data_IF_861752668924
#
_entry.id   IF_861752668924
#
_cell.length_a   1.000
_cell.length_b   1.000
_cell.length_c   1.000
_cell.angle_alpha   90.00
_cell.angle_beta   90.00
_cell.angle_gamma   90.00
#
_symmetry.space_group_name_H-M   'P 1'
#
loop_
_entity.id
_entity.type
_entity.pdbx_description
1 polymer ?
#
# COMPACT_ATOMS: atom_id res chain seq x y z
N UNK A 1 14.17 -8.38 0.21
CA UNK A 1 13.37 -7.66 -0.97
C UNK A 1 12.56 -6.45 -0.20
N UNK A 2 13.32 -5.64 -0.79
CA UNK A 2 12.40 -4.14 -0.06
C UNK A 2 11.14 -4.03 -0.99
N UNK A 3 9.54 -3.89 -0.50
CA UNK A 3 8.68 -4.12 -1.28
C UNK A 3 7.62 -2.66 -1.11
N UNK A 4 7.35 -2.15 -1.77
CA UNK A 4 6.51 -0.94 -1.57
C UNK A 4 4.64 -1.54 -1.65
N UNK A 5 4.00 -1.41 -0.86
CA UNK A 5 2.91 -1.94 -0.99
C UNK A 5 1.64 -0.95 -0.94
N UNK A 6 1.43 -0.68 -2.32
CA UNK A 6 0.55 0.77 -2.55
C UNK A 6 -0.60 0.07 -2.61
N UNK A 7 -1.72 1.24 -1.87
CA UNK A 7 -3.10 1.16 -1.84
C UNK A 7 -4.03 2.11 -1.43
N UNK A 8 -5.55 2.01 -1.54
CA UNK A 8 -6.24 3.16 -1.68
C UNK A 8 -6.87 2.68 -0.08
N UNK A 9 -7.06 3.40 0.56
CA UNK A 9 -7.95 3.82 2.16
C UNK A 9 -9.87 3.80 1.59
N UNK A 10 -10.44 3.33 2.09
CA UNK A 10 -11.80 3.61 2.30
C UNK A 10 -12.23 4.86 2.87
N UNK A 11 -12.60 5.87 2.38
CA UNK A 11 -12.82 6.91 3.01
C UNK A 11 -14.37 7.48 3.60
N UNK A 12 -15.19 6.35 3.28
CA UNK A 12 -16.95 6.14 3.54
C UNK A 12 -17.28 4.85 3.66
N UNK A 13 -18.21 4.48 4.74
CA UNK A 13 -19.01 3.29 4.28
C UNK A 13 -20.01 3.23 2.88
N UNK A 14 -19.96 3.93 1.99
CA UNK A 14 -20.28 3.80 1.01
C UNK A 14 -20.27 2.70 0.30
N UNK A 15 -21.04 1.94 -0.49
CA UNK A 15 -21.51 1.39 -1.68
C UNK A 15 -20.10 1.22 -2.99
N UNK A 16 -19.55 2.48 -3.54
CA UNK A 16 -18.40 3.44 -4.05
C UNK A 16 -17.00 2.84 -3.87
N UNK A 17 -17.14 3.01 -2.20
CA UNK A 17 -15.95 2.81 -1.60
C UNK A 17 -15.80 1.42 -1.09
N UNK A 18 -16.50 0.88 -1.21
CA UNK A 18 -16.65 -1.13 -1.08
C UNK A 18 -15.46 -1.99 -2.54
N UNK A 19 -15.00 -1.11 -3.48
CA UNK A 19 -14.08 -1.47 -3.97
C UNK A 19 -12.51 -1.44 -3.60
N UNK A 20 -12.29 -0.26 -2.81
CA UNK A 20 -11.13 -0.14 -2.29
C UNK A 20 -10.78 -1.06 -1.01
N UNK A 21 -9.46 -1.63 -1.08
CA UNK A 21 -8.96 -2.44 0.11
C UNK A 21 -9.38 -2.36 1.07
N UNK A 22 -9.95 -3.09 2.08
CA UNK A 22 -9.85 -3.06 3.91
C UNK A 22 -8.85 -2.46 4.20
N UNK A 23 -8.23 -1.63 5.28
CA UNK A 23 -7.24 -2.15 6.27
C UNK A 23 -6.72 -3.58 6.72
N UNK A 24 -7.67 -4.09 7.12
CA UNK A 24 -7.22 -5.22 7.17
C UNK A 24 -6.72 -6.45 5.84
N UNK A 25 -7.40 -5.93 4.90
CA UNK A 25 -6.48 -6.98 3.96
C UNK A 25 -5.41 -6.57 3.63
N UNK A 26 -5.16 -5.22 3.44
CA UNK A 26 -4.13 -4.69 3.60
C UNK A 26 -2.56 -4.88 4.51
N UNK A 27 -3.35 -5.22 5.47
CA UNK A 27 -2.38 -5.77 6.91
C UNK A 27 -2.47 -7.02 6.68
N UNK A 28 -2.98 -8.00 6.08
CA UNK A 28 -3.12 -9.55 5.48
C UNK A 28 -1.71 -9.23 4.80
N UNK A 29 -2.19 -8.58 3.60
CA UNK A 29 -0.79 -8.84 2.27
C UNK A 29 0.57 -8.78 2.86
N UNK A 30 0.80 -7.09 3.46
CA UNK A 30 2.07 -7.00 4.20
C UNK A 30 2.26 -8.29 5.05
N UNK A 31 1.74 -8.50 6.29
CA UNK A 31 2.12 -9.60 6.57
C UNK A 31 2.70 -10.92 6.17
N UNK A 32 1.64 -11.25 5.35
CA UNK A 32 2.45 -12.08 4.41
C UNK A 32 3.98 -11.92 3.41
N UNK A 33 3.84 -10.84 3.42
CA UNK A 33 4.78 -10.67 2.47
C UNK A 33 6.56 -10.36 3.52
N UNK A 34 6.22 -9.97 4.52
CA UNK A 34 7.02 -9.91 5.96
C UNK A 34 7.35 -11.43 6.10
N UNK A 35 6.06 -12.26 6.29
CA UNK A 35 7.28 -13.60 6.95
C UNK A 35 7.38 -14.53 5.16
N UNK A 36 7.52 -13.61 3.86
CA UNK A 36 8.34 -14.43 3.06
C UNK A 36 9.70 -13.46 3.32
N UNK A 37 10.25 -12.93 4.28
CA UNK A 37 11.52 -12.05 4.59
C UNK A 37 11.54 -10.84 3.86
N UNK A 38 11.01 -10.37 3.88
CA UNK A 38 10.55 -8.83 2.96
C UNK A 38 10.47 -7.88 3.64
N UNK A 39 10.97 -6.89 3.23
CA UNK A 39 10.67 -5.40 4.07
C UNK A 39 9.53 -4.98 3.57
N UNK A 40 8.48 -4.75 4.03
CA UNK A 40 7.46 -4.26 3.47
C UNK A 40 7.18 -2.28 4.33
N UNK A 41 6.97 -1.97 2.61
CA UNK A 41 6.92 -0.08 3.23
C UNK A 41 4.83 -0.05 2.58
N UNK A 42 4.11 0.04 3.61
CA UNK A 42 2.84 0.35 3.10
C UNK A 42 2.87 2.06 2.92
N UNK A 43 2.06 1.86 1.56
CA UNK A 43 2.07 3.58 0.66
C UNK A 43 0.99 3.99 0.38
N UNK A 44 0.10 4.72 1.08
CA UNK A 44 -1.82 4.96 0.78
C UNK A 44 -1.26 6.15 -0.76
N UNK A 45 -1.50 5.29 -1.67
CA UNK A 45 -1.92 6.42 -3.00
C UNK A 45 -2.74 7.66 -2.85
N UNK A 46 -3.63 7.68 -2.32
CA UNK A 46 -4.85 9.04 -1.86
C UNK A 46 -3.94 10.17 -1.78
N UNK A 47 -3.91 11.39 -2.36
CA UNK A 47 -3.74 12.75 -2.18
C UNK A 47 -2.80 13.13 -3.09
N UNK A 48 -1.72 14.23 -2.99
CA UNK A 48 -1.08 14.50 -4.33
C UNK A 48 -0.35 13.44 -4.66
N UNK A 49 0.03 13.33 -5.59
CA UNK A 49 1.12 12.25 -6.54
C UNK A 49 2.41 13.07 -6.32
N UNK A 50 3.16 14.03 -6.01
CA UNK A 50 4.30 14.15 -5.53
C UNK A 50 4.27 13.59 -3.93
N UNK A 51 3.92 13.48 -2.97
CA UNK A 51 3.71 12.85 -1.79
C UNK A 51 4.30 11.24 -2.07
N UNK A 52 3.31 10.75 -2.83
CA UNK A 52 3.59 9.18 -3.24
C UNK A 52 4.77 9.60 -3.89
N UNK A 53 5.54 9.84 -5.11
CA UNK A 53 6.63 10.27 -5.40
C UNK A 53 7.97 10.66 -4.55
N UNK A 54 7.84 11.36 -3.57
CA UNK A 54 8.63 11.33 -2.57
C UNK A 54 9.00 10.02 -1.72
N UNK A 55 7.75 9.66 -1.28
CA UNK A 55 7.76 8.03 -0.54
C UNK A 55 8.23 6.84 -0.82
N UNK A 56 8.28 7.05 -2.43
CA UNK A 56 9.16 6.03 -3.38
C UNK A 56 10.20 6.07 -3.25
N UNK A 57 10.49 7.28 -3.51
CA UNK A 57 12.12 7.53 -3.36
C UNK A 57 12.80 7.41 -2.38
N UNK A 58 12.08 7.81 -1.41
CA UNK A 58 13.08 7.39 0.18
C UNK A 58 12.94 6.11 0.50
N UNK A 59 12.16 5.21 0.20
CA UNK A 59 11.81 3.46 0.30
C UNK A 59 13.15 3.04 -0.41
N UNK A 60 13.13 3.63 -1.95
CA UNK A 60 13.81 3.01 -2.85
C UNK A 60 13.42 1.28 -3.06
N UNK A 61 12.25 0.86 -3.18
CA UNK A 61 11.86 -0.26 -3.47
C UNK A 61 12.48 -1.26 -4.39
N UNK A 62 12.51 -2.30 -4.80
CA UNK A 62 13.15 -3.01 -5.66
C UNK A 62 11.71 -3.50 -6.09
N UNK A 63 10.43 -3.48 -5.37
CA UNK A 63 9.37 -4.22 -6.29
C UNK A 63 8.06 -3.04 -6.04
N UNK A 64 7.34 -2.83 -6.33
CA UNK A 64 5.85 -2.46 -5.97
C UNK A 64 4.94 -3.37 -6.34
N UNK A 65 4.20 -3.76 -4.94
CA UNK A 65 3.13 -4.45 -5.08
C UNK A 65 1.63 -3.49 -5.10
N UNK A 66 1.10 -3.50 -5.96
CA UNK A 66 -0.06 -2.90 -6.62
C UNK A 66 -1.28 -3.36 -6.00
N UNK A 67 -1.88 -3.16 -4.53
CA UNK A 67 -2.97 -3.30 -4.44
C UNK A 67 -4.46 -2.03 -4.43
N UNK A 68 -3.77 -1.12 -4.93
CA UNK A 68 -5.22 0.01 -5.48
C UNK A 68 -6.33 -0.23 -6.63
#
# INVERSE_FOLDING_TARGET
MRIALTYNVRLTDTEEDAEFDSPETIDTIARTLEKAGHQVERVEVTGPASRLVAHLEAFAPDLIFNAA
#
